data_IF_981338583528
#
_entry.id   IF_981338583528
#
_cell.length_a   1.000
_cell.length_b   1.000
_cell.length_c   1.000
_cell.angle_alpha   90.00
_cell.angle_beta   90.00
_cell.angle_gamma   90.00
#
_symmetry.space_group_name_H-M   'P 1'
#
loop_
_entity.id
_entity.type
_entity.pdbx_description
1 polymer ?
#
# COMPACT_ATOMS: atom_id res chain seq x y z
N UNK A 1 9.03 -12.34 -4.30
CA UNK A 1 8.13 -11.71 -5.24
C UNK A 1 7.57 -10.63 -4.24
N UNK A 2 7.20 -8.70 -5.39
CA UNK A 2 6.93 -7.85 -4.63
C UNK A 2 5.69 -7.52 -5.31
N UNK A 3 4.95 -7.01 -4.11
CA UNK A 3 3.27 -6.81 -5.21
C UNK A 3 2.87 -5.68 -4.42
N UNK A 4 2.61 -4.79 -4.99
CA UNK A 4 1.81 -3.17 -4.72
C UNK A 4 0.50 -3.35 -4.72
N UNK A 5 -0.05 -3.04 -3.41
CA UNK A 5 -1.56 -2.94 -2.92
C UNK A 5 -1.68 -1.73 -2.98
N UNK A 6 -2.94 -1.21 -3.89
CA UNK A 6 -3.36 -0.05 -4.00
C UNK A 6 -4.98 -0.17 -3.35
N UNK A 7 -4.77 0.79 -2.04
CA UNK A 7 -6.42 0.89 -1.50
C UNK A 7 -6.22 2.32 -0.51
N UNK A 8 -7.03 3.34 -1.45
CA UNK A 8 -6.66 4.75 -0.85
C UNK A 8 -7.41 5.22 0.15
N UNK A 9 -8.87 4.94 0.15
CA UNK A 9 -9.77 4.76 1.05
C UNK A 9 -11.08 3.89 0.68
N UNK A 10 -11.52 4.26 1.91
CA UNK A 10 -11.88 5.04 3.05
C UNK A 10 -11.76 4.23 4.07
N UNK A 11 -12.05 4.25 5.23
CA UNK A 11 -11.54 3.69 6.46
C UNK A 11 -11.95 2.31 6.53
N UNK A 12 -13.41 2.08 6.22
CA UNK A 12 -13.82 1.16 6.70
C UNK A 12 -13.25 0.07 5.43
N UNK A 13 -13.36 -0.02 3.84
CA UNK A 13 -13.11 -0.39 3.15
C UNK A 13 -10.66 -0.59 3.05
N UNK A 14 -10.22 0.07 4.16
CA UNK A 14 -8.97 0.06 4.13
C UNK A 14 -8.42 -1.31 5.00
N UNK A 15 -10.01 -1.54 6.35
CA UNK A 15 -9.61 -2.08 7.50
C UNK A 15 -10.21 -3.86 6.57
N UNK A 16 -11.11 -3.45 5.38
CA UNK A 16 -12.01 -4.65 5.08
C UNK A 16 -10.77 -5.65 3.98
N UNK A 17 -10.48 -4.56 3.28
CA UNK A 17 -9.23 -4.92 2.31
C UNK A 17 -8.09 -5.46 3.03
N UNK A 18 -7.40 -5.39 4.22
CA UNK A 18 -6.26 -5.53 4.87
C UNK A 18 -6.79 -6.91 4.98
N UNK A 19 -7.79 -7.43 5.17
CA UNK A 19 -7.79 -9.05 5.37
C UNK A 19 -7.26 -10.03 4.11
N UNK A 20 -6.80 -9.34 2.61
CA UNK A 20 -6.38 -9.71 2.09
C UNK A 20 -4.77 -10.29 2.24
N UNK A 21 -3.73 -9.72 3.29
CA UNK A 21 -2.69 -9.57 3.31
C UNK A 21 -2.26 -11.46 4.05
N UNK A 22 -2.61 -11.31 5.25
CA UNK A 22 -3.18 -13.22 5.23
C UNK A 22 -2.94 -14.30 4.48
N UNK A 23 -4.21 -13.89 3.62
CA UNK A 23 -3.94 -14.89 2.39
C UNK A 23 -2.58 -15.15 1.54
N UNK A 24 -1.65 -14.01 1.14
CA UNK A 24 -1.31 -13.67 -0.04
C UNK A 24 -0.04 -14.18 1.29
N UNK A 25 0.31 -14.04 2.70
CA UNK A 25 1.37 -14.47 3.26
C UNK A 25 1.48 -15.84 3.65
N UNK A 26 0.01 -16.62 3.83
CA UNK A 26 -0.09 -17.54 3.83
C UNK A 26 0.05 -18.66 2.84
N UNK A 27 -0.13 -18.18 1.40
CA UNK A 27 0.23 -18.54 0.34
C UNK A 27 1.59 -18.50 0.11
N UNK A 28 2.47 -17.42 0.03
CA UNK A 28 3.88 -17.43 0.62
C UNK A 28 4.13 -16.22 1.10
N UNK A 29 5.30 -17.06 2.63
CA UNK A 29 5.56 -16.22 3.53
C UNK A 29 6.64 -14.93 3.10
N UNK A 30 7.69 -14.92 1.86
CA UNK A 30 8.37 -14.20 1.26
C UNK A 30 7.93 -13.58 0.53
N UNK A 31 6.75 -13.31 0.02
CA UNK A 31 6.34 -12.34 -0.87
C UNK A 31 6.72 -10.81 0.34
N UNK A 32 7.43 -9.75 -0.64
CA UNK A 32 7.30 -8.15 -0.04
C UNK A 32 5.67 -7.54 -0.31
N UNK A 33 5.19 -7.51 0.69
CA UNK A 33 4.34 -6.24 0.38
C UNK A 33 3.83 -4.73 0.16
N UNK A 34 4.07 -4.02 -0.73
CA UNK A 34 4.05 -2.52 -0.49
C UNK A 34 2.61 -2.04 -0.51
N UNK A 35 1.89 -1.07 0.35
CA UNK A 35 0.68 -0.79 0.23
C UNK A 35 0.56 0.42 0.02
N UNK A 36 -0.26 1.43 -0.74
CA UNK A 36 -0.42 2.59 -1.35
C UNK A 36 -1.67 3.27 -0.55
N UNK A 37 -1.52 4.18 0.30
CA UNK A 37 -2.62 4.46 1.06
C UNK A 37 -2.77 6.20 1.07
N UNK A 38 -4.21 7.24 1.31
CA UNK A 38 -4.00 8.27 1.44
C UNK A 38 -3.27 8.74 2.94
N UNK A 39 -2.89 9.46 2.97
CA UNK A 39 -1.56 9.64 4.39
C UNK A 39 -2.42 9.70 5.37
N UNK A 40 -4.11 10.51 5.14
CA UNK A 40 -5.21 10.70 6.26
C UNK A 40 -4.99 9.09 6.41
N UNK A 41 -5.19 8.33 6.15
CA UNK A 41 -5.62 6.92 6.48
C UNK A 41 -4.22 6.09 7.13
N UNK A 42 -2.93 6.38 6.68
CA UNK A 42 -2.17 5.85 7.20
C UNK A 42 -1.96 5.18 8.91
N UNK A 43 -2.73 5.93 9.46
CA UNK A 43 -2.75 5.07 11.07
C UNK A 43 -3.10 3.95 10.83
N UNK A 44 -4.30 4.07 9.86
CA UNK A 44 -4.72 2.48 10.10
C UNK A 44 -3.73 1.50 10.10
N UNK A 45 -2.50 1.22 8.82
CA UNK A 45 -1.90 0.49 8.75
C UNK A 45 -0.22 1.15 9.30
N UNK A 46 -0.42 1.77 9.64
CA UNK A 46 0.97 1.62 10.65
C UNK A 46 1.71 0.93 11.44
N UNK A 47 2.49 0.26 10.95
CA UNK A 47 2.92 -1.29 11.56
C UNK A 47 2.56 -2.26 11.34
N UNK A 48 1.61 -2.44 10.30
CA UNK A 48 1.09 -3.47 10.16
C UNK A 48 2.10 -4.89 9.98
N UNK A 49 2.08 -5.74 10.85
CA UNK A 49 2.90 -6.69 10.51
C UNK A 49 3.45 -7.62 9.27
N UNK A 50 2.19 -7.14 8.55
CA UNK A 50 2.07 -8.16 7.05
C UNK A 50 2.63 -6.95 6.06
N UNK A 51 2.83 -5.87 6.49
CA UNK A 51 2.94 -4.88 5.40
C UNK A 51 4.53 -4.43 5.44
N UNK A 52 5.42 -4.98 4.57
CA UNK A 52 6.73 -4.98 4.19
C UNK A 52 6.87 -3.11 3.93
N UNK A 53 6.46 -2.78 3.52
CA UNK A 53 6.52 -1.00 2.96
C UNK A 53 5.49 -0.25 2.99
N UNK A 54 4.76 0.99 3.34
CA UNK A 54 3.75 1.77 3.05
C UNK A 54 3.78 3.12 2.54
N UNK A 55 3.42 3.44 1.28
CA UNK A 55 3.18 4.23 1.24
C UNK A 55 1.98 5.44 1.10
N UNK A 56 2.17 6.59 2.02
CA UNK A 56 1.37 7.66 2.12
C UNK A 56 1.46 8.69 1.13
N UNK A 57 0.23 8.32 0.67
CA UNK A 57 0.35 9.75 -0.48
C UNK A 57 -0.98 10.76 -0.23
N UNK A 58 0.14 12.02 -0.35
CA UNK A 58 -0.68 13.58 0.21
C UNK A 58 -1.73 13.84 -0.76
N UNK A 59 -2.81 13.20 -1.12
CA UNK A 59 -3.68 13.71 -1.82
C UNK A 59 -4.82 14.72 -2.04
N UNK A 60 -5.09 15.19 -0.54
CA UNK A 60 -6.30 15.96 -0.32
C UNK A 60 -5.38 17.45 -0.65
N UNK A 61 -4.36 17.47 0.07
CA UNK A 61 -3.27 19.35 -0.38
C UNK A 61 -3.19 19.24 -1.93
N UNK A 62 -3.61 18.85 -3.02
CA UNK A 62 -2.89 18.98 -4.20
C UNK A 62 -2.13 19.13 -4.23
N UNK A 63 -0.86 18.19 -3.79
CA UNK A 63 0.02 17.91 -3.70
C UNK A 63 0.53 17.11 -4.52
N UNK A 64 0.01 16.57 -5.93
CA UNK A 64 -0.06 15.82 -6.75
C UNK A 64 1.97 15.68 -7.36
N UNK A 65 2.84 16.64 -7.36
CA UNK A 65 3.89 16.39 -7.60
C UNK A 65 4.50 16.02 -6.17
N UNK A 66 4.45 15.85 -5.14
CA UNK A 66 4.43 15.33 -3.95
C UNK A 66 4.04 13.81 -4.23
N UNK A 67 2.96 13.75 -4.42
CA UNK A 67 2.33 11.95 -4.77
C UNK A 67 2.96 11.47 -6.03
N UNK A 68 3.48 12.15 -7.27
CA UNK A 68 3.95 11.35 -8.11
C UNK A 68 5.67 11.14 -8.03
N UNK A 69 6.65 12.30 -7.14
CA UNK A 69 7.94 12.17 -6.37
C UNK A 69 7.34 10.71 -5.58
N UNK A 70 6.63 10.37 -5.07
CA UNK A 70 6.80 9.04 -4.45
C UNK A 70 6.05 8.06 -5.37
N UNK A 71 5.36 8.14 -6.10
CA UNK A 71 5.26 7.01 -6.99
C UNK A 71 6.47 6.62 -7.68
N UNK A 72 6.94 7.82 -8.58
CA UNK A 72 8.06 7.43 -9.02
C UNK A 72 9.61 6.81 -8.77
N UNK A 73 9.89 6.86 -7.14
CA UNK A 73 10.35 6.39 -6.22
C UNK A 73 10.27 5.13 -5.84
N UNK A 74 8.17 4.92 -5.68
CA UNK A 74 8.53 3.59 -5.50
C UNK A 74 8.29 2.85 -6.50
N UNK A 75 7.82 3.32 -8.19
CA UNK A 75 8.01 2.55 -9.27
C UNK A 75 9.73 1.58 -9.09
N UNK A 76 10.94 2.03 -9.04
CA UNK A 76 12.16 1.33 -8.81
C UNK A 76 12.10 0.22 -7.57
N UNK A 77 10.99 0.09 -7.16
CA UNK A 77 10.98 -1.81 -6.51
C UNK A 77 10.60 -2.61 -7.36
N UNK A 78 10.32 -2.26 -8.54
CA UNK A 78 10.17 -3.31 -9.84
C UNK A 78 8.80 -4.58 -9.56
N UNK A 79 8.20 -4.20 -9.09
CA UNK A 79 6.59 -5.10 -8.73
C UNK A 79 6.05 -5.65 -9.80
N UNK A 80 6.11 -7.09 -9.18
CA UNK A 80 5.81 -8.71 -9.69
C UNK A 80 4.41 -8.21 -10.05
N UNK A 81 3.11 -7.52 -9.04
CA UNK A 81 2.27 -7.50 -9.31
C UNK A 81 1.40 -5.94 -8.68
N UNK A 82 0.45 -5.26 -9.33
CA UNK A 82 -0.28 -4.35 -9.08
C UNK A 82 -1.74 -4.83 -7.98
N UNK A 83 -2.27 -4.56 -7.14
CA UNK A 83 -3.44 -5.01 -6.97
C UNK A 83 -4.53 -3.71 -6.70
N UNK A 84 -5.43 -3.76 -7.36
CA UNK A 84 -6.20 -2.54 -7.27
C UNK A 84 -7.70 -3.09 -6.38
N UNK A 85 -7.77 -2.67 -4.98
CA UNK A 85 -8.81 -3.07 -4.24
C UNK A 85 -9.69 -1.99 -3.70
#
# INVERSE_FOLDING_TARGET
>A
MKIAIVRLSALGDIIQSAVVLQFIKNFKKDIEIHWFVDEKFEGILKNHPLIDKLYALPLKDKKILKSLKILLKARKNNYNAVIDL
#
